data_IF_642046276866
#
_entry.id   IF_642046276866
#
_cell.length_a   1.000
_cell.length_b   1.000
_cell.length_c   1.000
_cell.angle_alpha   90.00
_cell.angle_beta   90.00
_cell.angle_gamma   90.00
#
_symmetry.space_group_name_H-M   'P 1'
#
loop_
_entity.id
_entity.type
_entity.pdbx_description
1 polymer ?
#
# COMPACT_ATOMS: atom_id res chain seq x y z
N UNK A 1 17.20 -1.46 -16.10
CA UNK A 1 16.87 -1.66 -14.34
C UNK A 1 15.97 -0.98 -13.80
N UNK A 2 14.65 -1.41 -13.86
CA UNK A 2 13.69 -0.84 -12.49
C UNK A 2 14.46 -0.39 -10.89
N UNK A 3 14.51 0.68 -11.06
CA UNK A 3 15.10 1.11 -10.25
C UNK A 3 14.63 0.46 -8.82
N UNK A 4 15.27 -0.10 -7.52
CA UNK A 4 14.48 -0.74 -6.75
C UNK A 4 13.36 0.10 -5.69
N UNK A 5 13.33 1.38 -5.82
CA UNK A 5 12.61 2.05 -5.10
C UNK A 5 11.47 2.27 -6.01
N UNK A 6 10.71 2.08 -6.99
CA UNK A 6 9.65 2.28 -8.04
C UNK A 6 8.75 0.85 -7.63
N UNK A 7 8.95 0.27 -6.69
CA UNK A 7 8.52 -1.04 -6.62
C UNK A 7 7.98 -1.54 -4.90
N UNK A 8 8.97 -1.00 -4.61
CA UNK A 8 9.30 -0.75 -3.13
C UNK A 8 8.01 -0.88 -2.00
N UNK A 9 6.79 -0.49 -2.52
CA UNK A 9 5.36 -0.84 -1.95
C UNK A 9 5.19 -2.42 -1.71
N UNK A 10 5.42 -3.23 -3.06
CA UNK A 10 5.19 -4.61 -3.83
C UNK A 10 6.06 -5.02 -3.30
N UNK A 11 7.04 -5.13 -2.73
CA UNK A 11 8.46 -5.76 -2.41
C UNK A 11 7.87 -6.18 -1.02
N UNK A 12 7.73 -4.92 -0.08
CA UNK A 12 7.25 -4.82 1.20
C UNK A 12 6.27 -6.26 1.54
N UNK A 13 5.53 -5.79 0.53
CA UNK A 13 3.93 -6.60 0.64
C UNK A 13 4.02 -7.78 0.30
N UNK A 14 4.69 -7.78 -0.49
CA UNK A 14 5.55 -10.12 -0.87
C UNK A 14 5.94 -10.32 0.30
N UNK A 15 6.61 -9.34 0.71
CA UNK A 15 7.66 -10.10 1.79
C UNK A 15 6.69 -10.01 3.08
N UNK A 16 5.73 -9.25 3.57
CA UNK A 16 4.96 -9.14 4.67
C UNK A 16 3.52 -10.45 5.08
N UNK A 17 2.91 -10.31 3.63
CA UNK A 17 1.82 -11.09 3.44
C UNK A 17 1.51 -12.62 3.31
N UNK A 18 2.78 -13.35 3.39
CA UNK A 18 2.83 -14.92 3.45
C UNK A 18 3.32 -14.89 4.65
N UNK A 19 3.52 -13.81 5.66
CA UNK A 19 3.97 -14.14 7.05
C UNK A 19 2.76 -13.58 7.95
N UNK A 20 1.70 -12.58 7.63
CA UNK A 20 0.46 -12.10 8.36
C UNK A 20 -0.40 -13.01 8.28
N UNK A 21 -0.29 -13.66 7.09
CA UNK A 21 -1.66 -14.58 6.91
C UNK A 21 -1.64 -15.53 7.92
N UNK A 22 -0.29 -15.94 8.28
CA UNK A 22 -0.24 -17.26 8.91
C UNK A 22 -0.58 -17.30 10.05
N UNK A 23 -0.89 -16.34 10.70
CA UNK A 23 -1.51 -16.36 12.50
C UNK A 23 -2.37 -15.11 12.37
N UNK A 24 -3.39 -15.18 13.98
CA UNK A 24 -4.31 -14.56 14.10
C UNK A 24 -3.94 -13.28 14.52
N UNK A 25 -3.54 -12.49 14.04
CA UNK A 25 -3.05 -10.98 14.65
C UNK A 25 -4.29 -10.42 14.83
N UNK A 26 -5.74 -10.23 14.21
CA UNK A 26 -6.94 -9.77 14.00
C UNK A 26 -7.68 -10.23 14.82
N UNK A 27 -7.40 -11.53 15.53
CA UNK A 27 -8.85 -11.78 15.93
C UNK A 27 -9.88 -11.27 16.70
N UNK A 28 -9.29 -10.33 17.62
CA UNK A 28 -10.17 -9.36 18.55
C UNK A 28 -10.77 -8.67 17.96
N UNK A 29 -10.36 -8.33 16.41
CA UNK A 29 -11.60 -7.33 15.92
C UNK A 29 -12.51 -8.12 14.84
N UNK A 30 -12.41 -9.36 14.93
CA UNK A 30 -13.01 -10.02 13.83
C UNK A 30 -12.56 -11.14 13.14
N UNK A 31 -11.24 -10.94 12.93
CA UNK A 31 -10.27 -11.59 11.76
C UNK A 31 -10.33 -12.87 12.34
N UNK A 32 -10.93 -14.11 11.81
CA UNK A 32 -12.00 -15.44 12.31
C UNK A 32 -10.59 -16.56 11.20
N UNK A 33 -10.18 -15.81 10.39
CA UNK A 33 -9.79 -16.43 9.47
C UNK A 33 -10.99 -17.84 8.81
N UNK A 34 -9.86 -18.46 7.47
CA UNK A 34 -10.66 -19.54 6.99
C UNK A 34 -10.02 -20.73 7.36
N UNK A 35 -11.16 -21.82 7.37
CA UNK A 35 -10.48 -23.08 7.75
C UNK A 35 -9.82 -23.73 6.20
N UNK A 36 -8.64 -23.98 5.94
CA UNK A 36 -8.46 -24.63 4.73
C UNK A 36 -8.58 -26.72 4.60
N UNK A 37 -8.77 -26.73 3.39
CA UNK A 37 -8.89 -28.36 3.37
C UNK A 37 -8.12 -29.61 3.87
N UNK A 38 -6.90 -28.98 4.47
CA UNK A 38 -5.76 -29.85 5.17
C UNK A 38 -6.03 -29.24 6.77
N UNK A 39 -7.29 -28.24 6.67
CA UNK A 39 -7.30 -28.10 8.83
C UNK A 39 -6.79 -26.85 8.94
N UNK A 40 -5.70 -26.91 8.05
CA UNK A 40 -4.76 -25.67 8.25
C UNK A 40 -5.96 -24.17 8.27
N UNK A 41 -5.71 -22.26 9.17
CA UNK A 41 -6.11 -21.50 8.79
C UNK A 41 -5.57 -20.77 8.37
N UNK A 42 -6.23 -19.94 7.15
CA UNK A 42 -5.82 -18.79 6.53
C UNK A 42 -6.61 -17.46 7.29
N UNK A 43 -5.95 -16.55 7.32
CA UNK A 43 -5.96 -15.68 7.96
C UNK A 43 -5.68 -14.19 6.76
N UNK A 44 -6.59 -14.62 5.40
CA UNK A 44 -6.48 -13.56 4.46
C UNK A 44 -6.43 -12.10 4.26
N UNK A 45 -7.69 -11.71 5.41
CA UNK A 45 -7.97 -10.62 6.19
C UNK A 45 -6.73 -9.73 6.48
N UNK A 46 -5.65 -10.57 6.71
CA UNK A 46 -4.24 -9.51 7.76
C UNK A 46 -3.81 -9.10 6.78
N UNK A 47 -3.73 -9.87 4.97
CA UNK A 47 -2.57 -9.20 4.40
C UNK A 47 -3.27 -7.39 3.54
N UNK A 48 -4.79 -7.47 4.06
CA UNK A 48 -4.99 -5.69 3.88
C UNK A 48 -5.32 -4.93 5.73
N UNK A 49 -5.16 -5.85 6.38
CA UNK A 49 -5.68 -4.97 7.54
C UNK A 49 -4.12 -4.73 8.49
N UNK A 50 -3.37 -5.25 8.26
CA UNK A 50 -1.99 -5.00 8.79
C UNK A 50 -1.40 -3.57 8.30
N UNK A 51 -1.70 -3.17 6.93
CA UNK A 51 -1.83 -1.48 7.03
C UNK A 51 -2.46 -0.68 7.42
N UNK A 52 -3.76 -0.84 7.87
CA UNK A 52 -4.43 0.29 8.86
C UNK A 52 -3.80 0.72 9.78
N UNK A 53 -3.33 0.57 10.73
CA UNK A 53 -3.20 1.21 11.85
C UNK A 53 -1.84 2.25 11.32
N UNK A 54 -0.84 1.97 10.25
CA UNK A 54 0.56 2.47 9.96
C UNK A 54 -0.45 3.65 8.77
N UNK A 55 -1.63 3.52 7.07
CA UNK A 55 -2.36 4.22 7.27
C UNK A 55 -3.01 5.44 8.16
N UNK A 56 -3.51 5.12 8.79
CA UNK A 56 -4.26 6.21 10.16
C UNK A 56 -3.00 6.73 10.58
N UNK A 57 -2.26 6.42 11.09
CA UNK A 57 -1.10 7.00 11.76
C UNK A 57 -0.38 7.66 10.81
N UNK A 58 -0.23 7.70 9.68
CA UNK A 58 0.70 8.86 8.30
C UNK A 58 -0.41 9.46 7.94
N UNK A 59 -2.10 9.30 7.65
CA UNK A 59 -2.85 10.20 7.05
C UNK A 59 -2.86 11.55 7.88
N UNK A 60 -3.12 11.20 9.40
CA UNK A 60 -3.38 11.99 10.54
C UNK A 60 -1.75 12.91 10.45
N UNK A 61 -0.55 12.12 10.43
CA UNK A 61 0.83 13.06 9.64
C UNK A 61 0.84 13.85 9.02
N UNK A 62 0.18 13.32 7.32
CA UNK A 62 0.35 14.17 6.76
C UNK A 62 -0.28 15.72 6.91
N UNK A 63 -1.83 14.98 7.46
CA UNK A 63 -3.03 16.45 7.89
C UNK A 63 -2.40 17.15 8.76
N UNK A 64 -1.51 17.02 9.96
CA UNK A 64 -1.15 18.10 10.51
C UNK A 64 0.35 18.60 10.27
N UNK A 65 1.07 17.98 9.68
CA UNK A 65 2.64 18.34 9.62
C UNK A 65 2.97 18.48 8.11
N UNK A 66 2.02 18.28 6.93
CA UNK A 66 2.15 18.75 5.90
C UNK A 66 2.46 20.14 5.40
N UNK A 67 3.33 20.80 4.79
CA UNK A 67 2.69 22.30 4.24
C UNK A 67 3.21 21.94 2.65
N UNK A 68 2.18 22.99 2.45
CA UNK A 68 1.42 22.87 0.91
C UNK A 68 2.67 24.02 0.53
N UNK A 69 3.27 23.86 -0.51
CA UNK A 69 4.10 24.66 -1.82
C UNK A 69 3.99 25.62 -2.52
N UNK A 70 3.29 26.97 -3.01
CA UNK A 70 3.04 27.63 -3.67
C UNK A 70 3.60 27.33 -4.99
N UNK A 71 4.38 26.81 -5.29
CA UNK A 71 5.53 26.41 -6.18
C UNK A 71 4.76 26.11 -7.66
N UNK A 72 4.81 26.88 -8.91
CA UNK A 72 4.16 26.67 -9.89
C UNK A 72 3.27 25.47 -10.50
N UNK A 73 2.29 25.47 -10.30
CA UNK A 73 1.30 24.40 -10.38
C UNK A 73 1.05 24.40 -12.21
N UNK A 74 2.03 23.81 -13.32
CA UNK A 74 1.71 23.89 -14.54
C UNK A 74 0.50 23.35 -14.93
N UNK A 75 -0.63 23.93 -15.78
CA UNK A 75 -1.64 23.74 -15.78
C UNK A 75 -1.78 22.08 -16.93
N UNK A 76 -3.06 21.38 -16.25
CA UNK A 76 -3.22 20.41 -17.05
C UNK A 76 -3.09 20.35 -18.69
N UNK A 77 -3.33 21.22 -19.47
CA UNK A 77 -2.98 21.64 -20.86
C UNK A 77 -1.41 21.83 -21.17
N UNK A 78 -0.39 22.19 -19.84
CA UNK A 78 1.02 22.13 -19.95
C UNK A 78 0.93 20.77 -19.56
N UNK A 79 1.05 19.93 -18.90
CA UNK A 79 1.29 18.45 -18.39
C UNK A 79 0.50 17.42 -19.38
N UNK A 80 -0.48 17.98 -20.14
CA UNK A 80 -0.96 16.57 -21.26
C UNK A 80 -0.31 16.38 -22.48
N UNK A 81 0.81 17.18 -23.23
CA UNK A 81 1.61 16.79 -24.11
C UNK A 81 2.87 15.59 -24.15
N UNK A 82 3.16 15.54 -22.78
CA UNK A 82 3.80 14.59 -22.60
C UNK A 82 3.64 13.04 -23.17
N UNK A 83 2.25 12.61 -23.18
CA UNK A 83 1.37 11.88 -23.20
C UNK A 83 1.72 10.90 -25.08
N UNK A 84 2.01 12.08 -25.82
CA UNK A 84 2.13 12.24 -27.06
C UNK A 84 3.47 11.70 -27.36
N UNK A 85 4.62 11.57 -26.18
CA UNK A 85 5.86 10.84 -26.47
C UNK A 85 5.99 9.82 -26.35
N UNK A 86 6.21 8.80 -27.70
CA UNK A 86 6.61 7.62 -27.67
C UNK A 86 7.36 7.08 -26.22
N UNK A 87 8.56 7.93 -26.14
CA UNK A 87 9.26 7.30 -25.10
C UNK A 87 8.72 7.26 -23.75
N UNK A 88 7.77 8.36 -23.28
CA UNK A 88 7.07 7.97 -22.45
C UNK A 88 6.50 6.36 -22.09
N UNK A 89 6.11 5.56 -22.94
CA UNK A 89 5.74 4.20 -23.31
C UNK A 89 6.63 3.25 -23.37
#
# INVERSE_FOLDING_TARGET
VNGGLGNMGVSVMQLVAPLVVSISIFAVFGGNGSEQPDGSMLYLENAAWIWVPFLIIFTLAAWFFMNDLSASKASLSEQLPVLKRLHLW
#
